data_IF_055333227361
#
_entry.id   IF_055333227361
#
_cell.length_a   1.000
_cell.length_b   1.000
_cell.length_c   1.000
_cell.angle_alpha   90.00
_cell.angle_beta   90.00
_cell.angle_gamma   90.00
#
_symmetry.space_group_name_H-M   'P 1'
#
loop_
_entity.id
_entity.type
_entity.pdbx_description
1 polymer ?
#
# COMPACT_ATOMS: atom_id res chain seq x y z
N UNK A 1 -54.32 -40.94 18.53
CA UNK A 1 -53.03 -39.37 18.89
C UNK A 1 -52.05 -39.53 17.54
N UNK A 2 -52.09 -38.96 16.62
CA UNK A 2 -50.68 -38.88 15.49
C UNK A 2 -50.34 -37.61 15.78
N UNK A 3 -49.03 -37.62 16.30
CA UNK A 3 -48.29 -35.86 16.22
C UNK A 3 -47.62 -35.92 14.66
N UNK A 4 -47.97 -34.94 13.85
CA UNK A 4 -47.10 -34.31 13.03
C UNK A 4 -45.73 -33.61 13.39
N UNK A 5 -44.79 -34.66 12.94
CA UNK A 5 -43.66 -33.32 13.37
C UNK A 5 -43.76 -32.19 12.08
N UNK A 6 -43.52 -31.22 12.47
CA UNK A 6 -43.17 -29.68 11.13
C UNK A 6 -41.63 -29.96 11.25
N UNK A 7 -40.79 -30.28 9.89
CA UNK A 7 -39.83 -30.02 9.69
C UNK A 7 -39.72 -28.49 9.46
N UNK A 8 -39.37 -27.68 10.14
CA UNK A 8 -38.68 -26.32 9.53
C UNK A 8 -37.63 -25.93 9.06
N UNK A 9 -37.32 -26.12 7.63
CA UNK A 9 -36.68 -26.08 6.44
C UNK A 9 -36.13 -24.35 7.01
N UNK A 10 -35.14 -24.19 7.95
CA UNK A 10 -34.47 -22.97 7.63
C UNK A 10 -33.49 -22.92 6.43
N UNK A 11 -34.44 -21.53 5.31
CA UNK A 11 -33.47 -21.54 4.46
C UNK A 11 -32.59 -19.87 4.88
N UNK A 12 -31.28 -20.17 4.99
CA UNK A 12 -30.20 -19.43 4.79
C UNK A 12 -30.41 -18.38 3.97
N UNK A 13 -30.84 -17.30 3.94
CA UNK A 13 -30.44 -16.31 2.77
C UNK A 13 -29.30 -15.25 2.91
N UNK A 14 -28.57 -16.09 1.88
CA UNK A 14 -26.90 -15.74 2.19
C UNK A 14 -26.90 -14.05 1.38
N UNK A 15 -26.90 -13.22 1.91
CA UNK A 15 -27.01 -11.60 1.79
C UNK A 15 -25.47 -11.98 0.66
N UNK A 16 -25.73 -11.41 -0.52
CA UNK A 16 -24.97 -11.53 -1.21
C UNK A 16 -24.38 -10.12 -0.77
N UNK A 17 -22.85 -10.17 -0.91
CA UNK A 17 -21.65 -9.30 -0.38
C UNK A 17 -22.17 -8.09 -1.58
N UNK A 18 -22.29 -6.75 -1.08
CA UNK A 18 -22.90 -5.78 -2.08
C UNK A 18 -21.33 -5.49 -3.27
N UNK A 19 -21.27 -5.44 -4.47
CA UNK A 19 -20.58 -5.17 -4.95
C UNK A 19 -20.20 -3.77 -5.43
N UNK A 20 -19.41 -3.06 -5.33
CA UNK A 20 -18.97 -1.97 -5.87
C UNK A 20 -17.64 -1.78 -6.48
N UNK A 21 -18.15 -1.82 -7.91
CA UNK A 21 -16.78 -1.22 -9.05
C UNK A 21 -16.05 0.08 -9.00
N UNK A 22 -14.93 0.16 -8.99
CA UNK A 22 -14.04 1.10 -9.07
C UNK A 22 -14.92 2.63 -9.34
N UNK A 23 -15.40 2.75 -10.92
CA UNK A 23 -16.15 3.80 -10.85
C UNK A 23 -17.25 4.42 -10.37
N UNK A 24 -17.92 3.35 -9.79
CA UNK A 24 -18.70 3.28 -8.60
C UNK A 24 -18.53 4.21 -7.60
N UNK A 25 -17.26 3.38 -6.68
CA UNK A 25 -16.62 4.24 -5.60
C UNK A 25 -16.47 5.02 -6.34
N UNK A 26 -15.39 5.06 -7.05
CA UNK A 26 -15.58 6.82 -7.29
C UNK A 26 -16.39 8.17 -7.49
N UNK A 27 -17.43 6.98 -7.79
CA UNK A 27 -18.94 7.86 -7.98
C UNK A 27 -19.69 8.60 -6.51
N UNK A 28 -19.62 7.57 -5.84
CA UNK A 28 -20.07 7.74 -4.38
C UNK A 28 -19.50 8.64 -3.38
N UNK A 29 -17.56 9.16 -3.69
CA UNK A 29 -16.61 9.85 -3.46
C UNK A 29 -16.94 11.22 -3.90
N UNK A 30 -17.05 11.28 -5.16
CA UNK A 30 -17.86 12.71 -5.84
C UNK A 30 -16.29 12.93 -6.65
N UNK A 31 -15.26 11.62 -7.19
CA UNK A 31 -14.06 11.61 -7.50
C UNK A 31 -14.37 12.20 -9.22
N UNK A 32 -14.70 13.57 -9.49
CA UNK A 32 -14.46 14.08 -10.80
C UNK A 32 -13.74 14.15 -11.66
N UNK A 33 -12.07 13.35 -11.36
CA UNK A 33 -11.52 13.47 -12.47
C UNK A 33 -10.87 11.74 -12.47
N UNK A 34 -10.59 11.69 -13.66
CA UNK A 34 -10.02 10.45 -14.16
C UNK A 34 -9.14 10.36 -14.90
N UNK A 35 -7.91 9.44 -14.69
CA UNK A 35 -7.38 8.98 -15.91
C UNK A 35 -7.16 7.06 -15.55
N UNK A 36 -5.84 7.02 -17.00
CA UNK A 36 -5.44 5.46 -17.19
C UNK A 36 -4.26 5.24 -17.11
N UNK A 37 -3.52 4.27 -16.81
CA UNK A 37 -1.62 4.28 -16.66
C UNK A 37 -2.08 3.70 -18.15
N UNK A 38 -0.99 4.18 -19.38
CA UNK A 38 -1.02 3.38 -20.32
C UNK A 38 -0.52 2.32 -20.48
N UNK A 39 -0.98 1.28 -21.55
CA UNK A 39 0.01 -0.29 -21.64
C UNK A 39 0.61 -0.44 -22.88
N UNK A 40 1.57 -1.30 -22.93
CA UNK A 40 1.78 -1.37 -24.68
C UNK A 40 0.53 -2.41 -25.47
N UNK A 41 0.60 -2.41 -26.92
CA UNK A 41 -0.24 -2.90 -26.92
C UNK A 41 0.17 -4.87 -27.71
N UNK A 42 1.53 -4.91 -27.31
CA UNK A 42 2.64 -5.72 -27.85
C UNK A 42 3.16 -6.14 -26.73
N UNK A 43 3.23 -7.22 -26.28
CA UNK A 43 4.80 -7.60 -25.37
C UNK A 43 5.88 -7.24 -25.36
N UNK A 44 6.32 -6.65 -24.78
CA UNK A 44 8.30 -5.91 -24.27
C UNK A 44 8.82 -6.49 -23.39
N UNK A 45 10.15 -6.95 -24.18
CA UNK A 45 11.09 -7.51 -23.70
C UNK A 45 11.46 -6.43 -22.59
N UNK A 46 12.40 -6.57 -21.62
CA UNK A 46 13.19 -5.92 -20.71
C UNK A 46 13.34 -4.57 -20.78
N UNK A 47 14.56 -4.11 -21.86
CA UNK A 47 14.96 -2.84 -22.07
C UNK A 47 13.68 -1.86 -23.21
N UNK A 48 12.70 -2.02 -23.62
CA UNK A 48 11.38 -1.55 -24.04
C UNK A 48 10.55 -1.40 -23.30
N UNK A 49 10.24 -2.89 -22.41
CA UNK A 49 8.83 -2.20 -21.19
C UNK A 49 9.80 -1.47 -20.36
N UNK A 50 11.13 -0.47 -19.91
CA UNK A 50 11.86 0.25 -19.30
C UNK A 50 11.52 1.80 -20.00
N UNK A 51 11.99 1.49 -21.29
CA UNK A 51 11.60 2.96 -22.08
C UNK A 51 10.17 2.99 -22.40
N UNK A 52 9.55 1.96 -22.48
CA UNK A 52 7.98 2.22 -22.41
C UNK A 52 7.82 3.07 -21.48
N UNK A 53 7.67 2.64 -19.97
CA UNK A 53 7.07 2.96 -18.85
C UNK A 53 7.76 4.09 -18.37
N UNK A 54 8.92 4.72 -18.86
CA UNK A 54 9.85 6.08 -18.47
C UNK A 54 8.97 6.90 -19.55
N UNK A 55 8.69 6.67 -20.23
CA UNK A 55 7.76 7.75 -21.46
C UNK A 55 6.48 7.79 -21.28
N UNK A 56 5.83 6.61 -20.92
CA UNK A 56 4.16 7.01 -20.68
C UNK A 56 3.82 6.95 -19.55
N UNK A 57 4.18 6.63 -18.48
CA UNK A 57 3.93 6.42 -16.83
C UNK A 57 3.79 7.81 -16.10
N UNK A 58 4.78 8.78 -16.94
CA UNK A 58 4.78 10.14 -16.20
C UNK A 58 5.46 10.31 -14.93
N UNK A 59 6.77 9.10 -15.08
CA UNK A 59 7.29 8.91 -13.51
C UNK A 59 8.38 10.15 -13.13
N UNK A 60 8.52 10.00 -11.45
CA UNK A 60 9.32 11.34 -10.84
C UNK A 60 10.40 11.12 -11.67
N UNK A 61 11.53 12.28 -12.16
CA UNK A 61 12.39 12.24 -12.26
C UNK A 61 12.67 11.57 -13.60
N UNK A 62 11.09 11.14 -14.20
CA UNK A 62 11.14 10.38 -15.49
C UNK A 62 12.21 8.91 -15.46
N UNK A 63 11.94 7.97 -14.27
CA UNK A 63 12.96 7.12 -14.08
C UNK A 63 12.47 6.14 -13.19
N UNK A 64 12.58 4.39 -13.74
CA UNK A 64 12.28 3.70 -12.41
C UNK A 64 13.43 3.65 -11.31
N UNK A 65 12.87 3.81 -9.78
CA UNK A 65 13.23 3.47 -8.69
C UNK A 65 14.25 2.53 -8.54
N UNK A 66 13.63 1.58 -8.72
CA UNK A 66 13.86 0.37 -8.35
C UNK A 66 13.66 -1.10 -9.57
N UNK A 67 14.90 -1.77 -9.57
CA UNK A 67 14.39 -3.15 -10.23
C UNK A 67 13.49 -2.80 -11.38
N UNK A 68 14.65 -2.16 -12.15
CA UNK A 68 14.35 -1.87 -14.13
C UNK A 68 14.77 -3.46 -14.38
N UNK A 69 15.64 -4.02 -14.22
CA UNK A 69 15.51 -5.60 -14.74
C UNK A 69 14.54 -6.39 -14.62
N UNK A 70 14.13 -5.96 -13.62
CA UNK A 70 12.43 -7.07 -13.31
C UNK A 70 11.54 -7.09 -13.76
N UNK A 71 11.25 -6.25 -14.89
CA UNK A 71 10.01 -5.30 -15.85
C UNK A 71 9.90 -6.05 -17.08
N UNK A 72 8.72 -6.70 -17.62
CA UNK A 72 8.82 -6.90 -18.93
C UNK A 72 6.75 -6.78 -18.93
N UNK A 73 6.52 -6.43 -20.39
CA UNK A 73 5.41 -6.89 -20.77
C UNK A 73 5.21 -8.30 -21.46
N UNK A 74 3.99 -9.21 -20.99
CA UNK A 74 4.14 -10.24 -21.51
C UNK A 74 2.70 -10.74 -21.62
N UNK A 75 2.18 -11.50 -22.25
CA UNK A 75 1.22 -12.37 -22.80
C UNK A 75 0.21 -12.56 -21.35
N UNK A 76 -0.83 -12.24 -21.11
CA UNK A 76 -1.38 -12.52 -19.53
C UNK A 76 -1.48 -14.07 -19.33
N UNK A 77 -1.32 -14.29 -18.15
CA UNK A 77 -1.06 -15.93 -18.20
C UNK A 77 -2.12 -16.45 -17.86
N UNK A 78 -3.04 -15.29 -17.00
CA UNK A 78 -4.46 -15.86 -16.76
C UNK A 78 -5.56 -15.52 -17.51
N UNK A 79 -5.92 -15.64 -18.56
CA UNK A 79 -6.52 -15.17 -19.63
C UNK A 79 -8.25 -15.52 -19.44
N UNK A 80 -8.21 -16.52 -18.68
CA UNK A 80 -9.60 -17.09 -18.26
C UNK A 80 -9.79 -16.79 -16.96
N UNK A 81 -9.28 -16.43 -15.63
CA UNK A 81 -9.05 -16.14 -14.60
C UNK A 81 -9.63 -14.75 -14.33
N UNK A 82 -10.32 -14.00 -14.60
CA UNK A 82 -10.49 -12.68 -14.27
C UNK A 82 -11.05 -12.50 -12.89
N UNK A 83 -10.93 -11.03 -11.98
CA UNK A 83 -11.48 -10.63 -10.57
C UNK A 83 -12.97 -11.51 -10.69
N UNK A 84 -12.79 -12.06 -9.53
CA UNK A 84 -14.58 -12.46 -9.29
C UNK A 84 -15.47 -11.06 -9.85
N UNK A 85 -16.39 -11.06 -10.49
CA UNK A 85 -17.14 -10.47 -10.91
C UNK A 85 -16.59 -9.43 -11.97
N UNK A 86 -15.89 -9.80 -12.42
CA UNK A 86 -14.93 -9.15 -13.71
C UNK A 86 -14.79 -10.10 -15.05
N UNK A 87 -14.89 -9.01 -15.85
CA UNK A 87 -14.41 -9.68 -17.42
C UNK A 87 -13.10 -10.40 -18.24
N UNK A 88 -12.85 -11.01 -18.79
CA UNK A 88 -11.45 -11.37 -19.16
C UNK A 88 -10.98 -10.08 -19.77
N UNK A 89 -9.62 -9.57 -19.65
CA UNK A 89 -8.91 -8.95 -20.94
C UNK A 89 -8.50 -9.17 -21.36
N UNK A 90 -8.04 -8.45 -22.53
CA UNK A 90 -6.64 -8.82 -23.81
C UNK A 90 -5.78 -7.68 -23.68
N UNK A 91 -4.48 -8.32 -24.37
CA UNK A 91 -3.26 -7.37 -24.16
C UNK A 91 -2.26 -8.18 -23.03
N UNK A 92 -1.15 -7.33 -23.35
CA UNK A 92 -0.41 -7.25 -22.59
C UNK A 92 -0.33 -7.21 -21.19
N UNK A 93 0.63 -7.73 -20.18
CA UNK A 93 0.44 -7.27 -18.73
C UNK A 93 1.56 -6.95 -18.29
N UNK A 94 1.80 -5.78 -17.43
CA UNK A 94 3.03 -5.71 -16.35
C UNK A 94 3.75 -6.75 -15.87
N UNK A 95 4.45 -8.18 -16.41
CA UNK A 95 5.38 -9.05 -15.38
C UNK A 95 6.22 -7.59 -14.29
N UNK A 96 6.61 -8.02 -13.05
CA UNK A 96 7.61 -8.27 -12.11
C UNK A 96 8.14 -9.19 -11.70
N UNK A 97 9.40 -10.05 -11.96
CA UNK A 97 9.97 -10.52 -11.70
C UNK A 97 10.72 -10.40 -10.02
N UNK A 98 10.79 -12.03 -9.37
CA UNK A 98 11.09 -12.19 -7.77
C UNK A 98 11.99 -12.97 -7.82
N UNK A 99 13.22 -12.57 -8.34
CA UNK A 99 14.52 -14.43 -8.12
C UNK A 99 14.43 -14.85 -6.71
N UNK A 100 14.91 -15.90 -6.37
CA UNK A 100 15.26 -16.72 -5.29
C UNK A 100 16.17 -15.80 -4.66
N UNK A 101 15.96 -15.92 -3.17
CA UNK A 101 16.66 -15.01 -2.37
C UNK A 101 16.22 -13.17 -2.22
N UNK A 102 15.40 -13.03 -3.59
CA UNK A 102 15.12 -11.73 -3.35
C UNK A 102 14.62 -10.89 -1.93
N UNK A 103 15.04 -9.76 -1.66
CA UNK A 103 14.09 -9.04 -0.67
C UNK A 103 14.43 -7.78 -0.28
N UNK A 104 13.62 -7.08 0.24
CA UNK A 104 13.86 -5.60 0.07
C UNK A 104 14.11 -4.84 -0.91
N UNK A 105 14.28 -3.85 -1.00
CA UNK A 105 14.29 -3.02 -2.08
C UNK A 105 15.46 -2.23 -2.86
N UNK A 106 16.47 -3.58 -2.49
CA UNK A 106 17.72 -3.51 -2.96
C UNK A 106 18.23 -3.44 -4.31
N UNK A 107 17.13 -3.73 -5.53
CA UNK A 107 16.94 -4.19 -6.90
C UNK A 107 16.96 -5.98 -7.00
N UNK A 108 17.41 -6.37 -5.88
CA UNK A 108 17.68 -8.06 -5.80
C UNK A 108 16.33 -8.41 -6.58
N UNK A 109 15.09 -7.97 -6.65
CA UNK A 109 13.87 -8.47 -7.11
C UNK A 109 12.77 -7.23 -6.66
N UNK A 110 11.52 -7.48 -7.66
CA UNK A 110 10.23 -6.80 -7.24
C UNK A 110 10.84 -5.13 -8.04
N UNK A 111 9.71 -4.47 -8.45
CA UNK A 111 10.23 -2.70 -9.07
C UNK A 111 9.52 -2.23 -7.98
N UNK A 112 10.30 -0.82 -8.04
CA UNK A 112 9.91 0.56 -7.46
C UNK A 112 9.64 1.92 -8.27
N UNK A 113 8.52 2.73 -8.32
CA UNK A 113 8.48 3.66 -9.76
C UNK A 113 7.14 4.83 -9.10
N UNK A 114 7.43 6.25 -8.85
CA UNK A 114 6.52 6.92 -9.10
C UNK A 114 5.58 7.07 -9.86
N UNK A 115 4.38 7.05 -10.24
CA UNK A 115 3.79 7.68 -11.10
C UNK A 115 3.17 9.10 -10.70
N UNK A 116 3.19 9.92 -10.88
CA UNK A 116 2.64 11.53 -10.38
C UNK A 116 1.69 12.07 -11.41
N UNK A 117 0.69 11.72 -10.47
CA UNK A 117 -0.88 12.59 -11.28
C UNK A 117 -1.30 13.55 -10.50
N UNK A 118 -0.80 15.17 -11.19
CA UNK A 118 -1.05 16.32 -10.19
C UNK A 118 -2.37 16.94 -11.32
N UNK A 119 -3.26 17.95 -10.67
CA UNK A 119 -4.11 18.99 -11.54
C UNK A 119 -3.51 19.56 -11.72
N UNK A 120 -4.35 19.95 -13.19
CA UNK A 120 -3.80 21.57 -14.05
C UNK A 120 -4.59 23.01 -13.04
N UNK A 121 -5.37 22.89 -12.27
CA UNK A 121 -5.91 23.31 -11.13
C UNK A 121 -5.74 22.95 -9.75
N UNK A 122 -7.14 23.29 -8.75
CA UNK A 122 -6.77 22.66 -7.56
C UNK A 122 -6.17 21.09 -7.38
N UNK A 123 -5.64 21.18 -6.38
CA UNK A 123 -5.01 20.19 -6.01
C UNK A 123 -6.06 19.09 -5.42
N UNK A 124 -5.14 17.72 -5.75
CA UNK A 124 -6.29 16.64 -5.20
C UNK A 124 -6.09 16.34 -3.97
N UNK A 125 -7.40 16.63 -3.28
CA UNK A 125 -7.17 16.50 -2.10
C UNK A 125 -8.28 14.78 -1.62
N UNK A 126 -8.55 14.07 -2.42
CA UNK A 126 -8.65 12.86 -2.28
C UNK A 126 -8.85 11.74 -3.68
N UNK A 127 -8.26 10.82 -3.29
CA UNK A 127 -7.61 10.17 -5.01
C UNK A 127 -8.12 8.50 -4.60
N UNK A 128 -8.80 7.82 -5.66
CA UNK A 128 -8.76 6.43 -5.46
C UNK A 128 -7.73 5.83 -6.89
N UNK A 129 -7.15 4.31 -6.34
CA UNK A 129 -6.01 3.78 -7.24
C UNK A 129 -7.35 2.44 -7.16
N UNK A 130 -7.57 2.48 -8.75
CA UNK A 130 -7.85 1.04 -8.91
C UNK A 130 -6.89 -0.28 -9.77
N UNK A 131 -6.67 -1.60 -9.59
CA UNK A 131 -5.82 -1.61 -10.16
C UNK A 131 -5.93 -3.68 -9.92
N UNK A 132 -5.48 -4.83 -11.14
CA UNK A 132 -5.60 -5.71 -11.49
C UNK A 132 -3.95 -6.44 -10.90
N UNK A 133 -4.07 -7.49 -9.98
CA UNK A 133 -2.78 -7.84 -9.80
C UNK A 133 -3.11 -9.59 -9.63
N UNK A 134 -2.25 -10.42 -10.53
CA UNK A 134 -1.98 -11.39 -10.00
C UNK A 134 -0.77 -12.03 -9.65
N UNK A 135 -0.97 -13.43 -9.60
CA UNK A 135 0.23 -13.97 -8.62
C UNK A 135 0.45 -15.04 -9.02
N UNK A 136 1.45 -15.51 -9.41
CA UNK A 136 2.02 -16.97 -10.11
C UNK A 136 1.20 -18.26 -9.53
N UNK A 137 1.09 -19.12 -9.77
CA UNK A 137 0.09 -20.55 -9.27
C UNK A 137 0.85 -21.18 -8.65
N UNK A 138 0.21 -20.93 -6.99
CA UNK A 138 1.12 -21.61 -5.96
C UNK A 138 2.47 -20.52 -5.64
N UNK A 139 2.11 -19.36 -5.75
CA UNK A 139 3.09 -18.06 -5.26
C UNK A 139 3.75 -18.65 -3.52
N UNK A 140 4.73 -18.28 -3.59
CA UNK A 140 5.40 -18.86 -2.22
C UNK A 140 4.99 -17.24 -1.16
N UNK A 141 4.10 -17.01 -0.58
CA UNK A 141 3.76 -15.47 0.26
C UNK A 141 4.86 -15.35 1.36
N UNK A 142 5.36 -16.37 2.10
CA UNK A 142 6.64 -16.47 2.48
C UNK A 142 6.23 -15.90 3.81
N UNK A 143 6.90 -14.21 4.57
CA UNK A 143 5.93 -13.50 5.36
C UNK A 143 5.37 -12.31 4.79
N UNK A 144 5.47 -12.00 3.78
CA UNK A 144 5.17 -10.96 3.15
C UNK A 144 5.75 -9.68 1.49
N UNK A 145 5.07 -9.08 1.40
CA UNK A 145 5.90 -8.23 0.33
C UNK A 145 5.32 -7.39 -0.06
N UNK A 146 5.27 -6.09 -0.75
CA UNK A 146 4.97 -4.73 -0.92
C UNK A 146 3.72 -4.85 -2.51
N UNK A 147 2.73 -3.73 -2.45
CA UNK A 147 1.84 -3.81 -3.62
C UNK A 147 1.88 -2.65 -3.93
N UNK A 148 1.26 -1.80 -4.84
CA UNK A 148 1.25 -0.25 -5.81
C UNK A 148 0.12 0.19 -4.31
N UNK A 149 0.37 1.32 -4.47
CA UNK A 149 -0.65 1.99 -3.52
C UNK A 149 -0.78 3.67 -4.22
N UNK A 150 -1.32 4.56 -3.00
CA UNK A 150 -1.17 6.11 -3.16
C UNK A 150 -0.21 6.19 -2.43
N UNK A 151 0.07 7.88 -2.91
CA UNK A 151 1.27 9.23 -2.39
C UNK A 151 0.77 10.20 -2.53
N UNK A 152 1.22 10.91 -1.58
CA UNK A 152 1.29 12.23 -1.83
C UNK A 152 1.86 13.21 -0.72
N UNK A 153 2.12 14.32 -1.02
CA UNK A 153 2.70 15.61 -0.64
C UNK A 153 4.27 15.87 -1.42
N UNK A 154 5.15 16.96 -0.65
CA UNK A 154 5.98 17.56 -1.67
C UNK A 154 7.27 16.80 -2.32
N UNK A 155 7.39 15.73 -1.33
CA UNK A 155 8.81 14.94 -1.18
C UNK A 155 7.98 13.12 -2.26
N UNK A 156 8.14 13.40 -3.45
CA UNK A 156 7.78 12.27 -4.53
C UNK A 156 7.74 10.89 -3.64
N UNK A 157 9.41 11.02 -3.35
CA UNK A 157 10.37 9.59 -2.83
C UNK A 157 10.78 9.07 -1.38
N UNK A 158 9.62 9.54 -0.82
CA UNK A 158 9.72 9.30 0.46
C UNK A 158 8.73 8.85 1.18
N UNK A 159 8.47 8.58 2.59
CA UNK A 159 7.42 8.18 3.06
C UNK A 159 7.57 6.58 3.14
N UNK A 160 8.78 5.79 3.26
CA UNK A 160 8.73 4.43 2.95
C UNK A 160 9.91 3.98 3.81
N UNK A 161 10.68 2.87 4.17
CA UNK A 161 12.24 2.25 4.53
C UNK A 161 12.41 2.91 5.51
N UNK A 162 11.45 3.21 6.52
CA UNK A 162 11.71 3.31 7.67
C UNK A 162 11.55 5.10 7.88
N UNK A 163 11.45 5.73 7.08
CA UNK A 163 11.40 7.55 6.55
C UNK A 163 10.11 7.26 7.09
N UNK A 164 9.80 7.81 8.20
CA UNK A 164 8.40 8.72 9.13
C UNK A 164 7.99 9.97 7.82
N UNK A 165 6.28 9.46 7.95
CA UNK A 165 5.88 10.75 7.84
C UNK A 165 5.33 11.76 9.13
N UNK A 166 5.40 12.87 8.68
CA UNK A 166 5.62 13.85 10.19
C UNK A 166 4.73 14.86 9.39
N UNK A 167 3.08 14.76 8.40
CA UNK A 167 2.37 15.89 8.11
C UNK A 167 2.54 16.68 7.21
N UNK A 168 3.82 16.73 6.77
CA UNK A 168 4.18 17.88 5.85
C UNK A 168 4.92 17.19 5.43
N UNK A 169 6.09 16.46 5.25
CA UNK A 169 6.63 16.27 4.36
C UNK A 169 6.11 15.25 3.24
N UNK A 170 5.59 14.09 3.35
CA UNK A 170 4.26 13.14 2.14
C UNK A 170 3.59 11.90 3.47
N UNK A 171 3.31 11.84 2.57
CA UNK A 171 2.24 10.21 3.26
C UNK A 171 2.10 8.70 2.48
N UNK A 172 2.36 7.71 2.21
CA UNK A 172 2.10 6.88 1.81
C UNK A 172 1.15 6.01 2.32
N UNK A 173 0.17 5.08 1.10
CA UNK A 173 -1.05 3.98 1.47
C UNK A 173 -0.59 3.05 0.67
N UNK A 174 0.23 2.12 0.88
CA UNK A 174 0.90 1.04 -0.09
C UNK A 174 -0.13 -0.08 0.22
N UNK A 175 -0.13 -0.95 -0.31
CA UNK A 175 -0.83 -2.51 -0.12
C UNK A 175 0.68 -3.59 0.74
N UNK A 176 0.52 -4.28 1.61
CA UNK A 176 0.77 -5.16 1.50
C UNK A 176 0.63 -6.63 1.27
N UNK A 177 0.94 -7.84 0.91
CA UNK A 177 0.41 -9.11 1.39
C UNK A 177 1.36 -9.85 2.43
N UNK A 178 0.58 -10.84 3.11
CA UNK A 178 1.42 -11.53 3.92
C UNK A 178 1.15 -12.79 3.98
N UNK A 179 1.62 -13.99 5.42
CA UNK A 179 1.39 -15.14 4.74
C UNK A 179 -0.12 -15.84 4.38
N UNK A 180 0.06 -16.69 3.72
CA UNK A 180 -1.47 -17.27 3.35
C UNK A 180 -2.32 -16.41 2.14
N UNK A 181 -1.34 -15.39 1.62
CA UNK A 181 -2.07 -14.33 0.70
C UNK A 181 -2.73 -13.49 1.71
N UNK A 182 -2.92 -13.05 2.54
CA UNK A 182 -3.70 -11.73 4.21
C UNK A 182 -3.31 -10.90 3.61
N UNK A 183 -4.18 -9.70 2.90
CA UNK A 183 -3.54 -8.35 2.39
C UNK A 183 -3.98 -7.57 3.89
N UNK A 184 -2.85 -6.63 3.69
CA UNK A 184 -3.40 -5.25 4.57
C UNK A 184 -2.84 -3.95 3.66
N UNK A 185 -3.85 -2.73 4.01
CA UNK A 185 -3.30 -1.44 4.10
C UNK A 185 -2.20 -1.05 4.83
N UNK A 186 -1.20 -0.78 4.10
CA UNK A 186 0.79 -0.01 4.48
C UNK A 186 1.10 1.10 4.77
N UNK A 187 0.14 1.73 5.42
CA UNK A 187 0.70 3.49 5.27
C UNK A 187 1.73 3.94 5.93
N UNK A 188 2.50 4.75 5.62
CA UNK A 188 3.16 5.92 6.51
C UNK A 188 2.06 7.51 6.83
N UNK A 189 2.02 7.47 7.81
CA UNK A 189 0.98 8.43 8.21
C UNK A 189 1.74 9.09 9.56
N UNK A 190 1.10 9.88 9.86
CA UNK A 190 1.62 10.66 11.49
C UNK A 190 0.51 9.42 12.32
N UNK A 191 0.73 9.36 14.20
CA UNK A 191 -0.10 8.42 14.50
C UNK A 191 -0.50 9.39 15.64
N UNK A 192 -1.48 10.39 15.51
CA UNK A 192 -2.07 11.40 16.98
C UNK A 192 -3.19 10.05 17.80
N UNK A 193 -3.20 10.48 18.64
CA UNK A 193 -4.72 10.28 19.07
C UNK A 193 -4.96 8.71 19.75
N UNK A 194 -3.96 8.62 19.90
CA UNK A 194 -3.54 6.97 19.95
C UNK A 194 -4.33 5.83 19.36
N UNK A 195 -4.45 6.05 17.61
CA UNK A 195 -4.76 5.11 16.78
C UNK A 195 -4.57 3.57 16.99
N UNK A 196 -3.19 3.51 17.07
CA UNK A 196 -2.61 1.98 17.58
C UNK A 196 -3.31 1.27 18.75
N UNK A 197 -4.43 1.57 19.51
CA UNK A 197 -5.12 1.28 20.44
C UNK A 197 -6.15 0.19 19.90
N UNK A 198 -6.74 0.36 18.41
CA UNK A 198 -7.56 -0.29 17.38
C UNK A 198 -7.03 -1.54 17.17
N UNK A 199 -8.05 -2.65 17.18
CA UNK A 199 -7.77 -3.42 17.44
C UNK A 199 -7.12 -4.36 15.69
N UNK A 200 -7.34 -3.73 15.04
CA UNK A 200 -7.66 -3.47 13.60
C UNK A 200 -6.47 -2.55 13.29
N UNK A 201 -5.93 -1.87 13.78
CA UNK A 201 -4.00 -0.84 13.76
C UNK A 201 -3.11 -1.29 14.37
N UNK A 202 -1.75 -2.12 13.35
CA UNK A 202 -0.88 -2.30 14.18
C UNK A 202 0.07 -1.10 13.44
N UNK A 203 0.47 -0.82 14.63
CA UNK A 203 1.83 0.16 15.02
C UNK A 203 3.52 0.00 14.59
N UNK A 204 4.08 0.08 14.45
CA UNK A 204 5.42 0.04 14.26
C UNK A 204 6.51 1.13 14.55
N UNK A 205 7.16 1.61 15.90
CA UNK A 205 7.72 2.95 15.66
C UNK A 205 9.25 3.22 14.56
N UNK A 206 9.88 2.21 14.21
CA UNK A 206 10.40 2.15 12.77
C UNK A 206 9.67 2.38 11.13
N UNK A 207 8.59 1.54 11.56
CA UNK A 207 8.08 1.50 10.17
C UNK A 207 6.47 2.08 10.06
N UNK A 208 5.63 1.39 8.87
CA UNK A 208 4.71 1.68 8.73
C UNK A 208 3.29 1.28 9.41
N UNK A 209 2.11 1.72 9.17
CA UNK A 209 0.93 0.77 9.82
C UNK A 209 0.45 0.41 9.26
N UNK A 210 0.11 -1.26 9.52
CA UNK A 210 -0.63 -1.73 9.23
C UNK A 210 -2.19 -1.81 9.87
N UNK A 211 -3.35 -1.53 8.50
CA UNK A 211 -4.84 -1.15 8.45
C UNK A 211 -5.54 -2.75 7.90
N UNK A 212 -5.86 -3.32 9.14
CA UNK A 212 -6.83 -4.36 9.07
C UNK A 212 -5.96 -5.64 8.14
N UNK A 213 -5.17 -5.91 8.79
CA UNK A 213 -4.13 -7.28 8.08
C UNK A 213 -5.39 -8.30 8.20
N UNK A 214 -5.38 -8.80 7.30
CA UNK A 214 -6.33 -10.51 7.05
C UNK A 214 -7.63 -9.90 6.93
N UNK A 215 -8.47 -8.63 6.80
CA UNK A 215 -9.59 -8.74 6.20
C UNK A 215 -10.05 -8.89 5.25
N UNK A 216 -8.95 -9.38 4.25
CA UNK A 216 -8.89 -9.84 2.80
C UNK A 216 -7.96 -11.15 2.30
N UNK A 217 -8.29 -11.71 1.72
CA UNK A 217 -6.95 -12.46 0.94
C UNK A 217 -6.91 -12.41 -0.68
N UNK A 218 -5.73 -12.30 -1.06
CA UNK A 218 -5.25 -12.57 -2.48
C UNK A 218 -5.36 -13.88 -2.75
N UNK A 219 -6.02 -14.55 -4.15
CA UNK A 219 -5.35 -15.65 -4.26
C UNK A 219 -3.99 -15.50 -5.89
N UNK A 220 -3.37 -16.77 -5.63
CA UNK A 220 -2.54 -16.96 -6.74
C UNK A 220 -3.53 -17.49 -7.78
N UNK A 221 -2.89 -17.85 -8.99
CA UNK A 221 -3.65 -18.42 -10.71
C UNK A 221 -4.25 -17.80 -11.22
N UNK A 222 -4.77 -16.42 -10.34
CA UNK A 222 -6.05 -15.56 -10.89
C UNK A 222 -5.87 -14.02 -10.91
N UNK A 223 -6.90 -13.84 -11.22
CA UNK A 223 -6.60 -11.74 -11.40
C UNK A 223 -7.35 -11.73 -10.20
N UNK A 224 -7.22 -10.49 -9.20
CA UNK A 224 -7.49 -9.88 -8.02
C UNK A 224 -8.00 -8.24 -8.22
N UNK A 225 -8.58 -7.79 -7.85
CA UNK A 225 -9.03 -6.30 -8.44
C UNK A 225 -8.75 -5.93 -6.87
N UNK A 226 -7.81 -4.65 -6.96
CA UNK A 226 -7.72 -4.01 -5.78
C UNK A 226 -8.12 -2.56 -6.38
N UNK A 227 -8.78 -2.03 -5.09
CA UNK A 227 -9.68 -0.32 -5.00
C UNK A 227 -9.03 0.24 -3.44
N UNK A 228 -8.44 1.27 -3.95
CA UNK A 228 -8.00 1.69 -2.66
C UNK A 228 -8.45 3.32 -2.75
N UNK A 229 -8.67 3.84 -2.11
CA UNK A 229 -9.51 5.16 -1.81
C UNK A 229 -7.89 5.86 -0.34
N UNK A 230 -8.22 7.06 -1.02
CA UNK A 230 -7.43 8.03 0.40
C UNK A 230 -8.61 9.40 0.25
N UNK A 231 -8.65 9.81 1.46
CA UNK A 231 -9.88 10.86 1.21
C UNK A 231 -8.53 11.66 2.50
N UNK A 232 -7.80 12.75 2.21
CA UNK A 232 -6.86 13.54 3.33
C UNK A 232 -7.99 14.60 4.12
N UNK A 233 -7.47 14.29 5.62
CA UNK A 233 -7.99 15.21 6.67
C UNK A 233 -7.89 16.28 6.26
N UNK A 234 -9.27 17.47 7.11
CA UNK A 234 -9.14 18.55 6.91
C UNK A 234 -10.35 19.05 7.88
N UNK A 235 -10.12 20.23 8.54
CA UNK A 235 -9.21 20.74 8.43
C UNK A 235 -7.92 20.47 8.97
N UNK A 236 -6.62 20.60 9.35
CA UNK A 236 -5.65 20.12 9.03
C UNK A 236 -4.68 19.89 10.74
N UNK A 237 -6.21 20.16 11.60
CA UNK A 237 -5.63 19.87 13.43
C UNK A 237 -6.70 19.03 13.81
N UNK A 238 -7.29 18.24 12.69
CA UNK A 238 -8.74 17.17 12.91
C UNK A 238 -7.92 16.19 12.29
N UNK A 239 -8.22 14.63 12.68
CA UNK A 239 -8.07 13.75 12.45
C UNK A 239 -9.39 13.05 11.98
N UNK A 240 -9.67 13.16 10.89
CA UNK A 240 -10.94 12.96 9.79
C UNK A 240 -10.83 12.39 8.66
N UNK A 241 -9.33 11.97 8.47
CA UNK A 241 -9.08 11.36 6.86
C UNK A 241 -9.61 9.84 6.94
N UNK A 242 -9.51 9.06 5.53
CA UNK A 242 -10.21 8.30 5.48
C UNK A 242 -9.59 7.35 4.59
N UNK A 243 -9.11 5.96 4.87
CA UNK A 243 -8.62 5.32 4.02
C UNK A 243 -9.73 3.76 3.79
N UNK A 244 -10.03 3.62 2.64
CA UNK A 244 -11.00 2.57 2.28
C UNK A 244 -10.68 1.69 1.31
N UNK A 245 -10.58 0.18 1.28
CA UNK A 245 -10.55 -0.59 0.51
C UNK A 245 -11.81 -1.51 -0.01
N UNK A 246 -12.03 -1.60 -1.48
CA UNK A 246 -12.91 -2.56 -1.76
C UNK A 246 -11.09 -3.71 -2.81
N UNK A 247 -11.87 -4.93 -2.45
CA UNK A 247 -11.21 -6.05 -2.90
C UNK A 247 -12.07 -6.62 -3.52
N UNK A 248 -12.09 -7.23 -4.89
CA UNK A 248 -12.89 -7.77 -6.06
C UNK A 248 -14.50 -6.91 -5.80
N UNK A 249 -14.00 -5.99 -5.87
CA UNK A 249 -15.65 -5.14 -5.69
C UNK A 249 -16.12 -4.86 -4.53
N UNK A 250 -16.01 -5.70 -3.37
CA UNK A 250 -16.62 -5.93 -2.27
C UNK A 250 -15.70 -5.04 -1.02
N UNK A 251 -16.88 -4.18 -0.17
CA UNK A 251 -15.71 -3.28 0.66
C UNK A 251 -14.89 -4.64 1.61
N UNK A 252 -13.77 -4.15 1.91
CA UNK A 252 -13.15 -4.85 2.47
C UNK A 252 -12.24 -4.10 3.92
N UNK A 253 -12.34 -3.56 3.93
CA UNK A 253 -11.91 -2.56 4.91
C UNK A 253 -12.28 -0.65 4.64
N UNK A 254 -12.51 0.11 5.90
CA UNK A 254 -12.72 1.26 5.70
C UNK A 254 -12.20 1.89 7.48
N UNK A 255 -11.23 2.79 7.55
CA UNK A 255 -10.51 3.15 8.86
C UNK A 255 -11.14 4.32 7.93
N UNK A 256 -11.72 4.92 9.53
CA UNK A 256 -11.74 6.69 9.18
C UNK A 256 -11.06 6.92 9.88
N UNK A 257 -10.99 8.29 10.97
CA UNK A 257 -10.51 9.02 12.29
C UNK A 257 -8.82 9.31 11.56
N UNK A 258 -8.37 8.54 10.47
CA UNK A 258 -7.06 8.85 10.02
C UNK A 258 -6.32 9.98 9.92
N UNK A 259 -5.30 10.65 10.23
CA UNK A 259 -4.53 11.67 10.38
C UNK A 259 -3.20 11.59 9.42
N UNK A 260 -3.79 12.12 8.00
CA UNK A 260 -2.37 12.08 6.84
C UNK A 260 -1.77 12.99 6.79
N UNK A 261 -2.19 14.50 7.03
CA UNK A 261 -1.32 15.72 7.17
C UNK A 261 -1.57 16.85 8.46
N UNK A 262 -0.46 17.69 8.60
CA UNK A 262 -0.56 18.51 9.71
C UNK A 262 -0.38 20.42 8.90
N UNK A 263 -0.46 19.96 7.41
CA UNK A 263 -0.64 21.39 6.54
C UNK A 263 -1.03 21.16 5.01
N UNK A 264 -1.78 21.84 4.56
CA UNK A 264 -2.30 22.17 3.21
C UNK A 264 -1.24 21.69 1.89
N UNK A 265 0.29 21.49 2.45
CA UNK A 265 1.35 21.21 1.53
C UNK A 265 1.24 19.81 1.30
N UNK A 266 0.49 19.27 1.76
CA UNK A 266 0.24 17.71 1.78
C UNK A 266 -1.17 17.90 0.87
N UNK A 267 -0.81 17.34 -0.46
CA UNK A 267 -2.06 16.51 -1.66
C UNK A 267 -1.84 15.14 -1.99
N UNK A 268 -3.05 15.04 -2.37
CA UNK A 268 -2.47 13.51 -3.12
C UNK A 268 -2.30 14.00 -4.82
N UNK A 269 -1.01 12.79 -4.82
CA UNK A 269 0.16 12.67 -5.35
C UNK A 269 -0.13 11.76 -6.36
N UNK A 270 -0.79 10.79 -6.79
CA UNK A 270 -0.45 9.83 -7.77
C UNK A 270 -0.30 8.53 -6.94
N UNK A 271 0.24 7.03 -7.70
CA UNK A 271 0.82 6.38 -7.53
C UNK A 271 1.93 5.72 -7.08
N UNK A 272 2.59 5.06 -6.03
CA UNK A 272 3.30 4.67 -5.93
C UNK A 272 3.63 3.39 -6.11
N UNK A 273 4.15 2.71 -7.28
CA UNK A 273 4.46 1.14 -7.75
C UNK A 273 5.40 0.98 -7.06
N UNK A 274 5.39 0.06 -6.06
CA UNK A 274 6.36 -0.64 -4.83
C UNK A 274 6.03 -1.93 -4.59
N UNK A 275 6.75 -2.71 -5.12
CA UNK A 275 6.31 -4.52 -4.94
C UNK A 275 7.63 -5.40 -5.06
N UNK A 276 7.89 -6.10 -4.24
CA UNK A 276 9.42 -6.91 -3.49
C UNK A 276 9.10 -7.45 -2.29
N UNK A 277 9.70 -8.89 -2.34
CA UNK A 277 9.43 -9.38 -1.46
C UNK A 277 9.80 -8.61 0.16
N UNK A 278 9.71 -8.78 0.58
CA UNK A 278 10.04 -7.30 2.20
C UNK A 278 9.92 -7.62 3.62
N UNK A 279 10.97 -7.96 4.56
CA UNK A 279 10.83 -7.20 5.08
C UNK A 279 12.80 -6.90 5.62
N UNK A 280 13.25 -6.83 6.43
CA UNK A 280 14.79 -6.34 6.68
C UNK A 280 15.87 -7.50 6.53
N UNK A 281 15.06 -9.20 6.12
CA UNK A 281 16.33 -10.10 7.13
C UNK A 281 15.62 -10.99 5.34
N UNK A 282 16.42 -12.28 5.12
CA UNK A 282 16.38 -12.80 3.92
C UNK A 282 15.63 -13.98 4.63
N UNK A 283 14.76 -13.91 5.65
CA UNK A 283 13.55 -14.68 6.05
C UNK A 283 12.21 -14.43 5.20
N UNK A 284 12.12 -13.43 4.43
CA UNK A 284 11.52 -12.96 3.75
C UNK A 284 11.13 -13.31 2.20
N UNK A 285 12.36 -13.56 1.90
CA UNK A 285 13.15 -14.03 0.15
C UNK A 285 12.25 -15.14 0.25
N UNK A 286 11.81 -15.20 -1.38
CA UNK A 286 11.02 -16.52 -1.59
C UNK A 286 12.60 -17.79 -2.19
N UNK A 287 12.02 -19.13 -2.16
CA UNK A 287 12.86 -19.92 -2.03
C UNK A 287 13.19 -20.50 -3.74
N UNK A 288 12.02 -19.83 -4.78
CA UNK A 288 12.41 -19.61 -6.08
C UNK A 288 11.81 -18.30 -6.66
N UNK A 289 12.08 -18.57 -7.79
CA UNK A 289 12.05 -17.69 -9.03
C UNK A 289 10.09 -16.87 -9.04
N UNK A 290 9.45 -16.20 -8.55
CA UNK A 290 8.20 -15.90 -9.00
C UNK A 290 8.00 -14.56 -9.33
N UNK A 291 6.40 -14.59 -10.03
CA UNK A 291 5.91 -13.25 -10.28
C UNK A 291 5.09 -12.63 -10.24
N UNK A 292 4.43 -11.17 -10.33
CA UNK A 292 3.36 -11.14 -9.96
C UNK A 292 3.37 -10.32 -11.39
N UNK A 293 1.74 -10.26 -11.41
CA UNK A 293 1.58 -9.31 -12.98
C UNK A 293 0.74 -8.07 -12.49
N UNK A 294 0.25 -7.38 -13.33
CA UNK A 294 -0.56 -6.39 -13.05
C UNK A 294 -1.25 -5.76 -14.26
N UNK A 295 -1.97 -5.00 -13.99
CA UNK A 295 -2.93 -4.52 -15.69
C UNK A 295 -4.15 -3.88 -14.80
N UNK A 296 -4.79 -2.72 -16.18
CA UNK A 296 -5.86 -2.01 -15.85
C UNK A 296 -5.61 -0.91 -14.58
N UNK A 297 -4.31 -0.35 -13.95
CA UNK A 297 -4.46 0.71 -13.73
C UNK A 297 -5.41 2.27 -13.95
N UNK A 298 -6.41 2.62 -13.32
CA UNK A 298 -7.25 3.43 -13.03
C UNK A 298 -7.01 4.70 -11.87
N UNK A 299 -6.93 5.80 -11.99
CA UNK A 299 -6.76 6.44 -11.06
C UNK A 299 -8.09 7.75 -11.47
N UNK A 300 -8.37 8.24 -10.10
CA UNK A 300 -9.84 9.21 -9.87
C UNK A 300 -9.45 9.76 -8.99
N UNK A 301 -9.44 11.16 -8.93
CA UNK A 301 -9.43 11.96 -7.79
C UNK A 301 -10.43 13.38 -7.94
N UNK A 302 -10.36 13.74 -6.73
CA UNK A 302 -11.08 14.78 -6.38
C UNK A 302 -10.66 16.04 -5.56
N UNK A 303 -10.43 17.38 -5.32
CA UNK A 303 -10.34 18.44 -5.43
C UNK A 303 -10.61 18.71 -3.53
N UNK A 304 -11.92 17.99 -3.17
CA UNK A 304 -12.39 18.11 -2.11
C UNK A 304 -11.72 16.99 -1.22
N UNK A 305 -11.50 17.26 0.58
CA UNK A 305 -10.67 16.52 1.31
C UNK A 305 -11.76 15.41 2.01
N UNK A 306 -11.68 14.79 2.51
CA UNK A 306 -12.59 14.49 3.52
C UNK A 306 -13.40 15.43 4.48
N UNK A 307 -14.88 15.13 4.52
CA UNK A 307 -16.18 15.64 5.08
C UNK A 307 -16.23 14.68 6.55
N UNK A 308 -16.19 13.81 6.68
CA UNK A 308 -16.48 13.49 8.29
C UNK A 308 -15.75 14.48 9.32
N UNK A 309 -16.97 14.17 10.48
CA UNK A 309 -16.15 14.93 11.68
C UNK A 309 -15.13 13.83 11.70
N UNK A 310 -14.25 14.49 13.20
CA UNK A 310 -13.33 13.49 13.59
C UNK A 310 -12.65 14.50 14.55
N UNK A 311 -11.56 13.62 15.52
CA UNK A 311 -11.08 14.26 16.66
C UNK A 311 -10.30 15.21 16.55
N UNK A 312 -9.83 16.76 17.14
CA UNK A 312 -9.04 17.37 17.76
C UNK A 312 -7.16 16.85 17.53
N UNK A 313 -6.30 16.71 16.95
CA UNK A 313 -5.56 16.24 17.09
C UNK A 313 -4.77 17.07 18.33
N UNK A 314 -4.41 15.87 19.32
CA UNK A 314 -3.42 16.67 20.26
C UNK A 314 -2.60 16.51 20.22
N UNK A 315 -1.63 17.85 20.23
CA UNK A 315 -0.30 17.60 20.18
C UNK A 315 0.94 17.23 21.47
N UNK A 316 0.29 16.13 21.12
CA UNK A 316 1.75 15.20 21.75
C UNK A 316 3.17 15.63 21.59
N UNK A 317 3.41 16.50 22.26
CA UNK A 317 4.99 16.89 22.83
C UNK A 317 5.38 15.55 22.50
N UNK A 318 6.16 14.82 21.28
CA UNK A 318 7.04 13.85 21.31
C UNK A 318 8.09 14.45 22.23
N UNK A 319 8.00 13.37 23.47
CA UNK A 319 8.78 13.37 24.76
C UNK A 319 9.83 12.35 23.75
N UNK A 320 10.80 13.26 24.08
CA UNK A 320 12.06 12.26 23.62
C UNK A 320 12.49 11.85 25.34
N UNK A 321 12.42 10.66 25.43
CA UNK A 321 12.93 10.55 26.39
C UNK A 321 14.16 10.72 26.54
N UNK A 322 14.85 11.29 27.66
CA UNK A 322 16.43 11.66 27.93
C UNK A 322 16.90 10.55 27.65
N UNK A 323 18.25 10.24 26.66
CA UNK A 323 18.90 9.42 26.90
C UNK A 323 19.80 9.50 27.88
N UNK A 324 19.50 8.79 29.03
CA UNK A 324 20.42 8.80 30.15
C UNK A 324 21.66 8.24 29.65
N UNK A 325 22.69 9.75 29.36
CA UNK A 325 24.08 9.13 29.51
C UNK A 325 24.34 8.54 30.50
N UNK A 326 24.76 7.12 30.56
CA UNK A 326 25.79 6.14 31.50
C UNK A 326 26.79 6.93 31.61
N UNK A 327 26.96 7.56 32.39
CA UNK A 327 28.69 8.11 32.58
C UNK A 327 29.06 6.76 32.62
N UNK A 328 30.44 6.19 31.85
CA UNK A 328 31.56 4.76 32.22
C UNK A 328 32.16 6.25 33.29
N UNK A 329 32.00 5.63 34.81
CA UNK A 329 33.09 5.90 35.86
C UNK A 329 33.92 4.53 35.06
N UNK A 330 35.15 5.05 35.15
CA UNK A 330 36.11 4.17 35.13
C UNK A 330 37.11 4.38 36.32
N UNK A 331 36.98 3.47 37.06
CA UNK A 331 38.18 3.38 38.90
C UNK A 331 39.23 3.11 38.22
N UNK A 332 40.09 4.04 37.75
CA UNK A 332 41.64 4.21 38.08
C UNK A 332 42.38 3.58 39.02
N UNK A 333 42.59 2.15 39.25
CA UNK A 333 42.94 1.79 40.24
C UNK A 333 44.64 2.25 40.11
N UNK A 334 45.16 3.13 40.36
CA UNK A 334 46.55 3.17 40.68
C UNK A 334 47.51 2.76 41.62
N UNK A 335 48.07 1.25 41.45
CA UNK A 335 48.50 0.93 42.46
C UNK A 335 50.30 1.42 42.15
N UNK A 336 50.92 2.21 42.85
CA UNK A 336 52.41 2.53 43.11
C UNK A 336 53.06 2.28 43.84
N UNK A 337 53.89 1.33 44.20
CA UNK A 337 54.85 0.96 45.24
C UNK A 337 55.96 2.22 45.44
N UNK A 338 56.14 2.08 46.93
CA UNK A 338 57.11 2.57 47.13
C UNK A 338 58.29 3.90 47.09
N UNK A 339 58.65 4.68 47.90
CA UNK A 339 60.18 4.67 48.40
C UNK A 339 59.85 6.01 49.17
N UNK A 340 61.13 5.21 50.02
CA UNK A 340 61.88 6.06 51.77
C UNK A 340 61.17 7.44 51.74
N UNK A 341 60.82 7.21 53.80
CA UNK A 341 62.18 6.92 54.81
C UNK A 341 61.52 6.34 55.69
#
# INVERSE_FOLDING_TARGET
MHTLAFSFLFFAAHALAQTTPPASAASQYSLSTSTTIPFPTATLGNSDAQSFLTSNWGLSKGRIQNGASNLDFVADPFPNSPPPGGSSASGPVLRVQYPAGSFDSDNSGGAQMYALWNSSGSAFQSMLISYEVAFDSGFDWVKGGKLPGLRGGPDPNNCSGGNQANGTNCFSSRLMWRKAGAGEVYAYIPRPNNICSDSSVQCNDQFGVSLSRGSFSFSSGQWNRVTLLIRLNSPTNIANGQAILYFNDAKALEHNDLYFRSSDVITAGGMYFSTFFGGDDSSWSPSNLTHTYFRNFQLFAGTSPSDLQGSQVKNGAVSRAPMLLAGLVVVLCSVLFGLFN
#
